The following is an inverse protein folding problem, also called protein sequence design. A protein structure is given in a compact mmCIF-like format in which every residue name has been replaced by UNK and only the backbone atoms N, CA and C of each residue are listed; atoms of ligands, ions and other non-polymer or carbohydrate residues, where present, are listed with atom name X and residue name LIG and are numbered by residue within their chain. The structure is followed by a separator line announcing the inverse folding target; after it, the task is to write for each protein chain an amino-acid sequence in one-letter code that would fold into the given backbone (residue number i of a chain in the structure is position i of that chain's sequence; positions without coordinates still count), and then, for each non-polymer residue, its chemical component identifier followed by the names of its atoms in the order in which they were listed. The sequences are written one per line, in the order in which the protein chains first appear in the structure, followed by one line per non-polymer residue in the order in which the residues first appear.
data_IF_220288425975
#
_entry.id   IF_220288425975
#
_cell.length_a   1.000
_cell.length_b   1.000
_cell.length_c   1.000
_cell.angle_alpha   90.00
_cell.angle_beta   90.00
_cell.angle_gamma   90.00
#
_symmetry.space_group_name_H-M   'P 1'
#
loop_
_entity.id
_entity.type
_entity.pdbx_description
1 polymer ?
#
# COMPACT_ATOMS: atom_id res chain seq x y z
N UNK A 1 -11.52 -10.55 -12.05
CA UNK A 1 -11.05 -9.68 -11.27
C UNK A 1 -11.20 -10.38 -9.88
N UNK A 2 -10.46 -11.52 -9.08
CA UNK A 2 -11.09 -11.87 -7.98
C UNK A 2 -10.10 -11.26 -6.49
N UNK A 3 -10.77 -11.24 -5.62
CA UNK A 3 -9.96 -10.49 -4.50
C UNK A 3 -9.77 -11.33 -2.96
N UNK A 4 -8.49 -11.14 -2.46
CA UNK A 4 -8.35 -11.94 -1.45
C UNK A 4 -8.43 -11.39 -0.62
N UNK A 5 -9.95 -12.04 0.09
CA UNK A 5 -10.49 -11.65 1.24
C UNK A 5 -11.27 -12.78 1.66
N UNK A 6 -11.49 -12.56 3.19
CA UNK A 6 -11.63 -13.44 4.01
C UNK A 6 -11.32 -15.09 3.59
N UNK A 7 -12.11 -15.96 3.25
CA UNK A 7 -12.38 -17.22 3.10
C UNK A 7 -11.16 -17.49 1.34
N UNK A 8 -11.24 -16.50 0.40
CA UNK A 8 -10.07 -16.30 -0.49
C UNK A 8 -8.48 -16.05 -0.18
N UNK A 9 -8.70 -15.49 0.92
CA UNK A 9 -7.20 -14.99 1.63
C UNK A 9 -6.17 -16.20 1.37
N UNK A 10 -6.74 -17.48 1.66
CA UNK A 10 -6.12 -18.90 1.49
C UNK A 10 -6.23 -19.19 -0.05
N UNK A 11 -4.90 -19.36 -0.54
CA UNK A 11 -4.76 -19.62 -1.61
C UNK A 11 -5.34 -21.26 -1.40
N UNK A 12 -5.82 -21.96 -3.08
CA UNK A 12 -6.43 -22.80 -3.14
C UNK A 12 -5.73 -24.51 -3.10
N UNK A 13 -5.86 -25.20 -2.11
CA UNK A 13 -5.22 -26.31 -2.06
C UNK A 13 -5.62 -27.57 -3.10
N UNK A 14 -6.67 -27.71 -3.63
CA UNK A 14 -7.21 -28.43 -4.69
C UNK A 14 -7.64 -27.67 -6.10
N UNK A 15 -8.36 -26.76 -6.11
CA UNK A 15 -9.32 -26.45 -7.10
C UNK A 15 -7.99 -25.41 -7.83
N UNK A 16 -8.46 -25.18 -9.14
CA UNK A 16 -7.75 -24.09 -10.19
C UNK A 16 -8.56 -23.66 -11.23
N UNK A 17 -8.47 -22.02 -10.84
CA UNK A 17 -9.44 -21.23 -12.25
C UNK A 17 -9.02 -21.82 -13.69
N UNK A 18 -9.99 -21.96 -14.13
CA UNK A 18 -10.01 -22.63 -15.52
C UNK A 18 -10.08 -21.06 -16.21
N UNK A 19 -9.10 -20.76 -17.05
CA UNK A 19 -8.79 -19.54 -18.05
C UNK A 19 -8.28 -18.68 -17.02
N UNK A 20 -7.29 -18.88 -16.53
CA UNK A 20 -6.64 -18.08 -15.60
C UNK A 20 -6.86 -16.73 -15.77
N UNK A 21 -5.90 -16.78 -17.25
CA UNK A 21 -5.99 -15.53 -18.03
C UNK A 21 -6.84 -14.40 -18.53
N UNK A 22 -8.18 -15.12 -18.09
CA UNK A 22 -9.66 -14.12 -17.73
C UNK A 22 -9.44 -13.30 -16.52
N UNK A 23 -8.61 -13.65 -15.55
CA UNK A 23 -8.36 -12.90 -14.17
C UNK A 23 -7.43 -12.07 -14.16
N UNK A 24 -8.05 -10.86 -13.11
CA UNK A 24 -6.49 -10.24 -12.09
C UNK A 24 -6.64 -10.84 -10.51
N UNK A 25 -5.70 -11.10 -9.97
CA UNK A 25 -6.02 -10.76 -8.33
C UNK A 25 -5.66 -9.31 -7.59
N UNK A 26 -6.62 -9.49 -6.96
CA UNK A 26 -6.60 -7.84 -6.38
C UNK A 26 -6.34 -8.53 -4.48
N UNK A 27 -4.48 -7.78 -4.38
CA UNK A 27 -4.71 -8.60 -3.06
C UNK A 27 -5.32 -6.80 -2.17
N UNK A 28 -5.75 -7.28 -1.40
CA UNK A 28 -6.31 -6.25 -0.40
C UNK A 28 -5.94 -6.25 1.25
N UNK A 29 -4.94 -6.29 1.77
CA UNK A 29 -4.72 -6.55 3.20
C UNK A 29 -4.75 -5.50 4.16
N UNK A 30 -6.01 -5.46 4.66
CA UNK A 30 -7.25 -4.90 5.16
C UNK A 30 -6.36 -4.51 6.40
N UNK A 31 -5.99 -5.53 7.49
CA UNK A 31 -5.05 -5.61 8.45
C UNK A 31 -3.82 -4.81 8.53
N UNK A 32 -2.81 -4.39 7.48
CA UNK A 32 -2.02 -4.10 7.73
C UNK A 32 -1.46 -2.39 8.24
N UNK A 33 -0.59 -2.08 8.90
CA UNK A 33 -0.33 -0.90 9.33
C UNK A 33 0.47 -0.01 8.53
N UNK A 34 0.69 1.21 8.75
CA UNK A 34 0.55 1.96 7.21
C UNK A 34 1.95 2.87 7.74
N UNK A 35 2.51 2.35 9.24
CA UNK A 35 4.08 2.68 10.08
C UNK A 35 4.89 2.30 9.61
N UNK A 36 4.94 1.14 8.52
CA UNK A 36 5.66 0.51 7.67
C UNK A 36 5.32 0.50 6.24
N UNK A 37 6.72 0.97 5.15
CA UNK A 37 6.17 0.10 3.83
C UNK A 37 6.62 -1.38 3.96
N UNK A 38 6.05 -1.51 2.72
CA UNK A 38 6.47 -3.06 1.73
C UNK A 38 8.16 -3.01 1.62
N UNK A 39 8.61 -2.29 1.79
CA UNK A 39 10.21 -1.98 1.60
C UNK A 39 11.48 -2.09 2.90
N UNK A 40 9.97 -2.25 4.01
CA UNK A 40 10.97 -2.27 5.33
C UNK A 40 10.67 -3.65 5.86
N UNK A 41 10.35 -4.34 5.10
CA UNK A 41 9.90 -6.11 5.38
C UNK A 41 11.36 -6.76 5.55
N UNK A 42 11.70 -7.52 6.15
CA UNK A 42 12.69 -8.66 6.07
C UNK A 42 12.42 -9.93 5.50
N UNK A 43 11.73 -9.91 4.33
CA UNK A 43 11.45 -10.87 3.30
C UNK A 43 12.20 -12.51 3.31
N UNK A 44 13.52 -12.23 3.98
CA UNK A 44 14.48 -13.51 4.28
C UNK A 44 14.37 -14.14 5.79
N UNK A 45 14.05 -13.34 6.20
CA UNK A 45 13.44 -13.82 7.52
C UNK A 45 11.83 -13.85 8.56
N UNK A 46 11.73 -12.50 8.03
CA UNK A 46 10.28 -12.29 8.44
C UNK A 46 8.75 -12.36 8.12
N UNK A 47 9.04 -13.35 6.61
CA UNK A 47 7.66 -14.25 6.43
C UNK A 47 7.09 -15.26 6.76
N UNK A 48 5.91 -15.35 7.69
CA UNK A 48 5.82 -16.57 8.11
C UNK A 48 5.22 -17.46 7.20
N UNK A 49 5.04 -18.65 7.73
CA UNK A 49 3.89 -19.38 6.78
C UNK A 49 2.21 -19.13 7.30
N UNK A 50 1.47 -18.89 6.21
CA UNK A 50 -0.33 -18.49 6.44
C UNK A 50 -0.31 -19.47 7.17
N UNK A 51 -1.25 -18.96 8.14
CA UNK A 51 -2.49 -19.63 9.35
C UNK A 51 -2.91 -20.89 8.63
N UNK A 52 -3.52 -22.02 8.95
CA UNK A 52 -4.09 -22.88 8.38
C UNK A 52 -5.89 -22.18 8.14
N UNK A 53 -6.33 -22.66 7.15
CA UNK A 53 -7.78 -22.42 6.70
C UNK A 53 -8.38 -22.85 8.27
N UNK A 54 -9.27 -22.91 8.36
CA UNK A 54 -10.66 -23.12 9.62
C UNK A 54 -12.00 -22.87 9.34
N UNK A 55 -12.69 -23.53 8.83
CA UNK A 55 -14.13 -23.36 8.54
C UNK A 55 -14.83 -22.53 9.69
N UNK A 56 -15.59 -21.61 9.83
CA UNK A 56 -16.08 -20.33 10.76
C UNK A 56 -14.90 -20.06 11.93
N UNK A 57 -13.77 -19.85 11.73
CA UNK A 57 -12.60 -20.08 12.73
C UNK A 57 -12.02 -18.73 12.10
N UNK A 58 -12.03 -18.15 11.10
CA UNK A 58 -11.13 -16.98 10.42
C UNK A 58 -10.82 -16.42 11.64
N UNK A 59 -8.91 -16.10 11.37
CA UNK A 59 -7.95 -15.38 12.09
C UNK A 59 -7.53 -15.03 10.96
N UNK A 60 -7.76 -13.10 10.78
CA UNK A 60 -6.93 -12.34 9.99
C UNK A 60 -5.55 -12.00 9.98
N UNK A 61 -4.90 -11.86 9.38
CA UNK A 61 -3.04 -11.32 9.57
C UNK A 61 -3.31 -9.54 10.31
N UNK A 62 -2.60 -9.63 11.20
CA UNK A 62 -2.14 -8.45 11.64
C UNK A 62 -1.15 -7.66 11.31
N UNK A 63 -0.72 -8.11 10.52
CA UNK A 63 1.32 -7.66 10.29
C UNK A 63 0.96 -7.38 8.81
N UNK A 64 2.22 -6.57 8.24
CA UNK A 64 2.39 -6.75 6.82
C UNK A 64 2.84 -8.36 6.32
N UNK A 65 3.99 -8.58 7.47
CA UNK A 65 4.12 -10.11 6.92
C UNK A 65 3.78 -11.78 6.85
N UNK A 66 2.21 -11.25 7.52
CA UNK A 66 1.39 -11.92 7.45
C UNK A 66 0.65 -11.87 6.30
N UNK A 67 0.03 -10.63 6.18
CA UNK A 67 -0.36 -10.02 4.79
C UNK A 67 0.22 -10.84 3.77
N UNK A 68 1.62 -10.35 3.71
CA UNK A 68 2.46 -10.73 2.58
C UNK A 68 2.54 -12.17 2.40
N UNK A 69 2.06 -13.46 3.68
CA UNK A 69 2.60 -14.39 3.24
C UNK A 69 1.25 -14.96 2.26
N UNK A 70 0.48 -14.47 2.36
CA UNK A 70 -0.84 -14.98 1.68
C UNK A 70 -0.84 -14.66 0.23
N UNK A 71 -0.39 -13.49 -0.04
CA UNK A 71 -0.33 -13.27 -1.18
C UNK A 71 1.27 -14.08 -1.92
N UNK A 72 1.90 -14.36 -1.60
CA UNK A 72 3.16 -15.24 -1.91
C UNK A 72 2.53 -16.51 -2.19
N UNK A 73 1.71 -17.19 -0.98
CA UNK A 73 0.92 -18.57 -1.74
C UNK A 73 0.00 -18.42 -2.71
N UNK A 74 -0.47 -17.38 -2.86
CA UNK A 74 -1.82 -17.05 -3.96
C UNK A 74 -0.86 -17.10 -5.52
N UNK A 75 0.51 -16.32 -5.31
CA UNK A 75 1.20 -16.27 -6.06
C UNK A 75 2.00 -17.85 -6.75
N UNK A 76 1.88 -18.59 -5.99
CA UNK A 76 2.38 -20.13 -5.93
C UNK A 76 1.09 -20.60 -7.55
N UNK A 77 -0.04 -20.59 -6.84
CA UNK A 77 -1.16 -20.78 -7.60
C UNK A 77 -1.78 -20.16 -8.91
N UNK A 78 -1.49 -18.70 -8.59
CA UNK A 78 -1.84 -17.95 -9.55
C UNK A 78 -1.10 -17.22 -10.60
N UNK A 79 -0.81 -17.22 -11.66
CA UNK A 79 0.36 -16.12 -12.49
C UNK A 79 0.24 -15.14 -13.14
N UNK A 80 -1.32 -14.69 -13.23
CA UNK A 80 -2.05 -13.84 -13.92
C UNK A 80 -1.61 -12.61 -13.24
N UNK A 81 -1.87 -11.62 -14.09
CA UNK A 81 -1.71 -9.81 -13.45
C UNK A 81 -2.70 -9.82 -12.13
N UNK A 82 -1.77 -8.38 -11.14
CA UNK A 82 -2.71 -8.48 -10.35
C UNK A 82 -2.00 -7.26 -9.73
N UNK A 83 -2.62 -6.44 -8.72
CA UNK A 83 -2.43 -5.19 -8.20
C UNK A 83 -2.46 -5.38 -6.66
N UNK A 84 -1.97 -4.15 -6.05
CA UNK A 84 -3.08 -4.05 -4.10
C UNK A 84 -3.74 -3.15 -4.76
N UNK A 85 -4.45 -3.34 -3.90
CA UNK A 85 -6.35 -2.74 -3.05
C UNK A 85 -5.93 -2.45 -1.74
N UNK A 86 -5.38 -1.13 -1.17
CA UNK A 86 -5.12 -0.51 0.14
C UNK A 86 -5.79 0.50 0.67
N UNK A 87 -5.24 1.02 1.70
CA UNK A 87 -6.31 1.78 2.55
C UNK A 87 -5.26 2.99 3.79
N UNK A 88 -4.26 3.50 2.68
CA UNK A 88 -3.42 4.43 3.71
C UNK A 88 -4.21 5.97 4.11
N UNK A 89 -4.76 5.90 3.02
CA UNK A 89 -6.29 7.37 3.32
C UNK A 89 -7.38 6.99 3.81
N UNK A 90 -7.65 5.65 4.38
CA UNK A 90 -8.80 5.17 5.31
C UNK A 90 -8.93 5.59 6.41
N UNK A 91 -8.15 5.46 7.88
CA UNK A 91 -8.14 5.78 9.04
C UNK A 91 -6.65 6.04 9.33
N UNK A 92 -5.48 5.70 8.87
CA UNK A 92 -3.87 5.37 9.35
C UNK A 92 -3.54 6.82 8.69
N UNK A 93 -4.42 8.05 7.91
CA UNK A 93 -3.76 9.18 7.55
C UNK A 93 -4.06 10.16 8.72
N UNK A 94 -5.16 10.12 9.83
CA UNK A 94 -5.80 10.84 10.57
C UNK A 94 -4.69 11.04 11.86
N UNK A 95 -3.55 9.80 11.94
CA UNK A 95 -2.49 10.06 12.68
C UNK A 95 -1.48 10.97 12.29
N UNK A 96 -1.15 10.94 11.09
CA UNK A 96 -0.24 11.95 10.36
C UNK A 96 -1.16 13.85 10.11
N UNK A 97 -0.79 14.65 11.02
CA UNK A 97 -1.03 15.81 10.98
C UNK A 97 -0.77 16.07 9.31
N UNK A 98 0.60 16.08 9.42
CA UNK A 98 1.33 17.08 8.12
C UNK A 98 1.06 16.26 6.73
N UNK A 99 0.88 15.16 7.42
CA UNK A 99 0.67 14.30 5.82
C UNK A 99 2.06 13.65 4.89
N UNK A 100 3.24 14.39 5.98
CA UNK A 100 4.83 13.85 5.32
C UNK A 100 5.00 12.48 5.35
N UNK A 101 4.77 11.79 6.76
CA UNK A 101 5.16 10.47 6.91
C UNK A 101 4.31 9.53 6.31
N UNK A 102 2.67 9.95 6.09
CA UNK A 102 1.69 8.90 5.51
C UNK A 102 2.33 8.95 4.19
N UNK A 103 2.62 10.06 3.22
CA UNK A 103 3.07 10.57 1.86
C UNK A 103 4.22 9.59 1.74
N UNK A 104 5.30 9.49 2.42
CA UNK A 104 6.62 8.41 2.41
C UNK A 104 6.26 7.44 2.45
N UNK A 105 5.15 6.53 3.09
CA UNK A 105 5.16 5.40 3.26
C UNK A 105 4.58 4.62 1.73
N UNK A 106 3.42 5.91 1.57
CA UNK A 106 2.78 5.88 -0.32
C UNK A 106 4.08 5.37 -0.81
N UNK A 107 4.89 7.02 -1.57
CA UNK A 107 5.62 6.74 -2.16
C UNK A 107 7.12 5.24 -2.06
N UNK A 108 7.25 5.17 -0.65
CA UNK A 108 8.22 3.50 -1.01
C UNK A 108 7.09 2.16 -1.40
N UNK A 109 5.90 2.13 -0.58
CA UNK A 109 4.81 1.41 -1.50
C UNK A 109 5.08 0.99 -2.75
N UNK A 110 4.70 2.10 -2.89
CA UNK A 110 4.32 2.40 -4.56
C UNK A 110 5.73 1.58 -5.21
N UNK A 111 6.73 2.46 -5.51
CA UNK A 111 7.94 2.08 -5.58
C UNK A 111 8.56 0.26 -5.34
N UNK A 112 8.13 -0.17 -4.47
CA UNK A 112 8.28 -1.23 -4.12
C UNK A 112 7.36 -2.59 -4.68
N UNK A 113 6.17 -1.84 -5.67
CA UNK A 113 5.34 -2.82 -5.96
C UNK A 113 5.93 -3.98 -6.82
N UNK A 114 6.72 -4.16 -7.59
CA UNK A 114 7.50 -4.51 -8.86
C UNK A 114 8.26 -6.07 -7.90
N UNK A 115 8.92 -5.56 -7.11
CA UNK A 115 9.34 -6.38 -6.11
C UNK A 115 8.15 -7.07 -5.25
N UNK A 116 7.60 -6.70 -5.41
CA UNK A 116 5.90 -7.67 -4.86
C UNK A 116 5.24 -8.29 -6.25
N UNK A 117 5.55 -8.48 -7.50
CA UNK A 117 5.06 -8.58 -8.57
C UNK A 117 3.43 -8.27 -8.70
N UNK A 118 3.41 -7.39 -7.91
CA UNK A 118 1.98 -6.43 -8.41
C UNK A 118 2.52 -5.03 -9.19
N UNK A 119 1.26 -4.93 -10.14
CA UNK A 119 1.46 -4.35 -11.47
C UNK A 119 0.79 -2.90 -11.15
N UNK A 120 -0.19 -2.85 -10.18
CA UNK A 120 -0.90 -1.34 -9.99
C UNK A 120 -1.32 -1.62 -8.36
N UNK A 121 -1.68 -0.01 -7.94
CA UNK A 121 -2.10 0.36 -6.66
C UNK A 121 -3.67 0.47 -6.70
N UNK A 122 -4.37 0.36 -5.79
CA UNK A 122 -5.46 1.71 -5.56
C UNK A 122 -5.89 1.55 -4.30
N UNK A 123 -5.94 3.09 -3.92
CA UNK A 123 -6.19 3.43 -2.38
C UNK A 123 -8.04 3.32 -2.51
N UNK A 124 -8.01 3.18 -1.64
CA UNK A 124 -9.44 3.22 -0.62
C UNK A 124 -9.41 4.37 0.04
N UNK A 125 -10.28 5.54 0.34
CA UNK A 125 -10.18 6.71 0.83
C UNK A 125 -11.36 7.19 1.27
N UNK A 126 -11.17 7.93 2.63
CA UNK A 126 -12.14 8.78 3.10
C UNK A 126 -12.16 10.08 1.76
N UNK A 127 -13.41 10.41 2.00
CA UNK A 127 -14.43 11.57 1.11
C UNK A 127 -13.73 12.96 1.36
N UNK A 128 -13.00 12.65 2.86
CA UNK A 128 -12.11 14.01 3.20
C UNK A 128 -10.90 13.90 3.56
N UNK A 129 -10.16 13.00 2.31
CA UNK A 129 -9.13 12.90 2.57
C UNK A 129 -7.93 14.24 2.18
N UNK A 130 -8.63 15.27 1.81
CA UNK A 130 -7.39 16.12 0.91
C UNK A 130 -6.98 17.42 2.34
N UNK A 131 -7.41 17.39 3.25
CA UNK A 131 -6.61 18.27 4.55
C UNK A 131 -5.86 17.42 5.32
N UNK A 132 -4.69 17.96 5.42
CA UNK A 132 -4.56 19.47 5.03
C UNK A 132 -3.89 19.97 3.59
N UNK A 133 -3.42 19.23 2.83
CA UNK A 133 -3.47 18.39 1.31
C UNK A 133 -3.86 17.68 0.60
N UNK A 134 -3.36 17.34 -0.42
CA UNK A 134 -3.62 16.24 -1.23
C UNK A 134 -2.34 16.01 -1.74
N UNK A 135 -0.81 16.40 -0.72
CA UNK A 135 -0.12 15.39 -1.20
C UNK A 135 0.46 14.25 -1.21
N UNK A 136 -0.12 13.41 -0.62
CA UNK A 136 -0.22 12.25 -0.54
C UNK A 136 -1.16 11.30 -2.14
N UNK A 137 -1.97 11.92 -2.49
CA UNK A 137 -2.65 11.50 -3.72
C UNK A 137 -1.54 12.07 -4.59
N UNK A 138 -0.90 13.23 -4.98
CA UNK A 138 0.06 13.63 -5.84
C UNK A 138 1.36 13.00 -5.83
N UNK A 139 1.26 11.91 -4.62
CA UNK A 139 2.69 11.48 -4.68
C UNK A 139 2.27 9.87 -5.18
N UNK A 140 1.15 9.39 -4.91
CA UNK A 140 0.49 8.13 -5.42
C UNK A 140 0.10 8.39 -7.16
N UNK A 141 -0.39 9.38 -7.16
CA UNK A 141 -0.75 9.30 -9.11
C UNK A 141 0.79 9.75 -9.66
N UNK A 142 1.92 10.42 -9.12
CA UNK A 142 2.97 10.64 -10.23
C UNK A 142 3.71 9.38 -9.85
N UNK A 143 3.89 8.52 -8.78
CA UNK A 143 4.87 6.94 -8.36
C UNK A 143 4.20 6.14 -9.44
N UNK A 144 2.79 6.24 -9.35
CA UNK A 144 1.98 5.14 -9.90
C UNK A 144 2.36 5.37 -12.34
N UNK A 145 2.47 6.59 -11.94
CA UNK A 145 2.44 6.73 -14.00
C UNK A 145 4.04 6.67 -14.10
N UNK A 146 5.01 7.32 -13.47
CA UNK A 146 6.65 7.54 -13.67
C UNK A 146 6.96 7.12 -12.48
N UNK A 147 6.95 6.03 -12.30
CA UNK A 147 7.95 5.04 -10.93
C UNK A 147 9.38 5.40 -10.78
N UNK A 148 10.45 6.64 -11.48
CA UNK A 148 11.43 7.23 -11.42
C UNK A 148 11.92 8.20 -10.96
N UNK A 149 10.54 8.90 -10.18
CA UNK A 149 10.72 9.91 -9.79
C UNK A 149 11.22 10.32 -8.14
N UNK A 150 12.24 11.32 -7.64
CA UNK A 150 12.99 11.11 -6.40
C UNK A 150 11.34 11.43 -5.57
N UNK A 151 11.46 11.50 -4.10
CA UNK A 151 10.61 11.91 -3.24
C UNK A 151 11.09 13.49 -3.50
N UNK A 152 11.99 13.92 -3.22
CA UNK A 152 12.29 15.47 -3.36
C UNK A 152 11.76 16.34 -4.29
N UNK A 153 12.07 15.50 -5.63
CA UNK A 153 11.72 16.28 -6.60
C UNK A 153 9.78 16.76 -6.48
N UNK A 154 8.99 15.39 -6.01
CA UNK A 154 7.69 15.40 -5.82
C UNK A 154 7.28 16.74 -4.61
N UNK A 155 8.38 17.08 -3.37
CA UNK A 155 8.02 18.27 -2.24
C UNK A 155 7.99 19.08 -3.26
N UNK A 156 9.42 19.80 -4.04
CA UNK A 156 9.84 20.49 -4.50
C UNK A 156 8.34 21.00 -5.67
N UNK A 157 7.92 20.41 -6.49
CA UNK A 157 7.45 20.44 -7.37
C UNK A 157 5.73 20.86 -6.53
N UNK A 158 5.35 19.76 -5.68
CA UNK A 158 3.86 19.93 -5.85
C UNK A 158 3.54 21.19 -4.55
N UNK A 159 4.61 21.21 -3.49
CA UNK A 159 4.81 22.39 -2.49
C UNK A 159 5.31 24.13 -2.72
N UNK A 160 5.72 24.03 -3.68
CA UNK A 160 6.25 25.15 -4.58
C UNK A 160 5.03 25.80 -5.66
N UNK A 161 4.10 24.76 -6.31
CA UNK A 161 2.96 25.26 -7.31
C UNK A 161 2.32 25.61 -6.28
N UNK A 162 2.28 25.40 -4.92
CA UNK A 162 1.16 25.61 -4.32
C UNK A 162 1.31 27.15 -2.92
N UNK A 163 2.42 27.07 -2.80
CA UNK A 163 3.04 27.99 -1.55
C UNK A 163 4.37 29.12 -2.37
N UNK A 164 4.29 29.11 -3.52
CA UNK A 164 5.58 30.10 -3.77
C UNK A 164 7.09 29.88 -3.48
N UNK A 165 7.18 31.10 -3.11
CA UNK A 165 8.81 31.10 -2.00
C UNK A 165 9.01 30.81 -1.08
N UNK A 166 7.77 30.78 -0.86
CA UNK A 166 7.66 30.16 0.93
C UNK A 166 7.19 28.48 1.31
N UNK A 167 7.47 27.95 0.00
CA UNK A 167 7.18 26.62 0.10
C UNK A 167 8.02 26.08 1.29
N UNK A 168 9.37 25.83 1.13
CA UNK A 168 10.16 25.48 2.20
C UNK A 168 9.84 25.54 3.60
N UNK A 169 9.59 26.52 3.94
CA UNK A 169 9.10 26.71 5.40
C UNK A 169 7.59 26.10 5.90
N UNK A 170 6.65 26.19 4.85
CA UNK A 170 5.70 25.25 5.18
C UNK A 170 5.77 23.90 4.86
N UNK A 171 7.01 23.38 4.19
CA UNK A 171 7.16 21.58 4.26
C UNK A 171 7.38 21.82 5.65
N UNK A 172 8.48 22.11 6.26
CA UNK A 172 9.57 22.58 7.49
C UNK A 172 7.97 22.47 8.67
N UNK A 173 7.33 23.11 8.65
CA UNK A 173 6.32 23.16 8.98
C UNK A 173 5.20 21.60 9.16
N UNK A 174 4.58 21.07 8.18
CA UNK A 174 4.55 19.53 8.00
C UNK A 174 5.04 19.04 8.13
N UNK A 175 6.48 19.08 7.90
CA UNK A 175 7.39 17.83 8.81
C UNK A 175 7.60 17.64 10.04
N UNK A 176 7.31 18.90 10.59
CA UNK A 176 7.89 19.01 12.62
C UNK A 176 6.40 18.44 12.77
N UNK A 177 4.94 18.53 11.84
CA UNK A 177 3.73 17.82 12.59
C UNK A 177 3.62 16.85 12.43
N UNK A 178 3.77 16.24 11.04
CA UNK A 178 4.18 14.34 11.06
C UNK A 178 5.07 13.64 12.06
N UNK A 179 6.04 14.76 12.70
CA UNK A 179 6.93 13.96 14.32
C UNK A 179 6.15 13.55 14.99
N UNK A 180 4.70 14.34 15.24
CA UNK A 180 3.98 13.84 16.38
C UNK A 180 3.46 12.38 16.28
N UNK A 181 3.46 11.94 15.02
CA UNK A 181 2.76 10.67 14.38
C UNK A 181 3.26 9.25 14.85
#
# INVERSE_FOLDING_TARGET
CFLLYHELLWAPQKEKLDNPERFTMMFAPITRTFEMSYADVDFDNSIPTPKPYMRNKIILPNSLEENLSYLFEWQKAFKGDSFVYDYPLGRAHYGDLGYMKISQTIYRDVSYLSNLHLNGYISCQELRAGFPHNFPNYVMGEMLWKKTRSYEELIEEYFSALYGENWQSVVEYLEKLSSYS
#
